data_IF_286144206955
#
_entry.id   IF_286144206955
#
_cell.length_a   1.000
_cell.length_b   1.000
_cell.length_c   1.000
_cell.angle_alpha   90.00
_cell.angle_beta   90.00
_cell.angle_gamma   90.00
#
_symmetry.space_group_name_H-M   'P 1'
#
loop_
_entity.id
_entity.type
_entity.pdbx_description
1 polymer ?
#
# COMPACT_ATOMS: atom_id res chain seq x y z
N UNK A 1 -0.66 -20.70 15.02
CA UNK A 1 -0.36 -21.11 13.11
C UNK A 1 0.69 -19.73 12.73
N UNK A 2 1.87 -20.52 12.53
CA UNK A 2 3.01 -19.78 12.19
C UNK A 2 2.21 -19.40 10.64
N UNK A 3 2.70 -17.61 10.82
CA UNK A 3 3.02 -16.96 9.81
C UNK A 3 3.95 -17.16 9.24
N UNK A 4 4.07 -17.50 7.96
CA UNK A 4 5.12 -17.56 7.19
C UNK A 4 6.36 -16.50 7.05
N UNK A 5 7.37 -16.10 7.02
CA UNK A 5 7.88 -15.46 6.69
C UNK A 5 7.89 -14.67 5.26
N UNK A 6 7.46 -13.14 5.46
CA UNK A 6 7.35 -12.71 4.02
C UNK A 6 8.84 -12.32 3.24
N UNK A 7 8.77 -13.39 2.34
CA UNK A 7 9.98 -13.16 1.58
C UNK A 7 10.41 -10.90 0.92
N UNK A 8 9.42 -10.63 1.09
CA UNK A 8 9.53 -8.96 0.26
C UNK A 8 8.46 -8.55 1.01
N UNK A 9 9.25 -7.44 1.84
CA UNK A 9 8.75 -6.34 2.63
C UNK A 9 8.95 -4.78 2.53
N UNK A 10 8.35 -4.12 2.14
CA UNK A 10 8.60 -2.56 1.51
C UNK A 10 7.17 -2.29 2.39
N UNK A 11 8.40 -0.79 3.25
CA UNK A 11 7.07 -0.04 4.04
C UNK A 11 6.74 1.33 3.52
N UNK A 12 5.51 1.72 3.29
CA UNK A 12 4.92 2.66 3.05
C UNK A 12 5.15 3.83 3.84
N UNK A 13 5.74 5.14 3.21
CA UNK A 13 6.05 6.13 4.30
C UNK A 13 4.20 7.01 4.53
N UNK A 14 4.09 7.96 4.90
CA UNK A 14 3.05 8.83 5.31
C UNK A 14 2.03 7.62 5.99
N UNK A 15 2.48 6.39 6.52
CA UNK A 15 1.20 5.86 7.36
C UNK A 15 0.03 6.34 8.09
N UNK A 16 0.07 7.59 8.82
CA UNK A 16 -0.69 7.69 9.70
C UNK A 16 -1.32 8.75 9.23
N UNK A 17 -0.66 9.84 8.20
CA UNK A 17 -1.32 11.04 7.14
C UNK A 17 -2.35 9.86 6.53
N UNK A 18 -2.14 9.28 6.03
CA UNK A 18 -2.99 8.15 4.64
C UNK A 18 -4.06 7.46 5.55
N UNK A 19 -3.58 6.68 6.79
CA UNK A 19 -4.94 6.76 7.73
C UNK A 19 -5.73 7.72 8.51
N UNK A 20 -5.51 9.04 8.36
CA UNK A 20 -5.78 10.50 8.89
C UNK A 20 -6.72 10.46 7.68
N UNK A 21 -6.44 10.70 6.44
CA UNK A 21 -7.07 11.23 5.13
C UNK A 21 -8.03 10.13 4.34
N UNK A 22 -7.90 8.83 5.24
CA UNK A 22 -8.88 7.51 4.46
C UNK A 22 -10.23 7.38 5.42
N UNK A 23 -9.70 7.63 6.59
CA UNK A 23 -10.48 7.46 8.02
C UNK A 23 -10.59 5.95 8.32
N UNK A 24 -9.52 5.29 7.60
CA UNK A 24 -9.36 3.82 8.17
C UNK A 24 -8.04 3.28 7.57
N UNK A 25 -7.40 2.11 7.85
CA UNK A 25 -6.42 1.10 7.74
C UNK A 25 -6.68 1.00 6.40
N UNK A 26 -6.37 1.35 4.88
CA UNK A 26 -6.52 0.43 3.57
C UNK A 26 -5.94 -0.73 3.41
N UNK A 27 -6.67 -1.81 2.76
CA UNK A 27 -6.09 -2.85 2.45
C UNK A 27 -6.35 -3.27 1.25
N UNK A 28 -5.17 -3.46 0.15
CA UNK A 28 -5.35 -4.23 -1.24
C UNK A 28 -4.61 -5.50 -1.01
N UNK A 29 -4.99 -6.94 -1.11
CA UNK A 29 -4.49 -8.03 -1.00
C UNK A 29 -4.84 -9.01 -2.26
N UNK A 30 -4.32 -9.70 -3.04
CA UNK A 30 -4.14 -10.08 -4.56
C UNK A 30 -3.40 -11.64 -4.17
N UNK A 31 -4.18 -12.64 -4.18
CA UNK A 31 -3.83 -14.51 -4.14
C UNK A 31 -3.75 -14.61 -5.33
N UNK A 32 -2.64 -14.89 -5.67
CA UNK A 32 -2.25 -15.93 -7.08
C UNK A 32 -2.86 -15.39 -8.23
N UNK A 33 -2.84 -13.71 -8.52
CA UNK A 33 -3.46 -13.37 -9.58
C UNK A 33 -4.94 -13.71 -9.99
N UNK A 34 -5.64 -14.00 -8.99
CA UNK A 34 -7.01 -15.19 -9.56
C UNK A 34 -7.89 -14.05 -8.88
N UNK A 35 -8.09 -13.38 -7.04
CA UNK A 35 -9.25 -13.09 -6.50
C UNK A 35 -8.46 -11.91 -6.08
N UNK A 36 -9.13 -10.51 -5.36
CA UNK A 36 -8.52 -9.67 -5.10
C UNK A 36 -9.93 -9.48 -3.38
N UNK A 37 -9.10 -9.07 -2.25
CA UNK A 37 -9.70 -8.48 -0.99
C UNK A 37 -9.45 -6.70 -1.14
N UNK A 38 -10.28 -6.06 -1.35
CA UNK A 38 -9.88 -4.73 -1.29
C UNK A 38 -11.32 -3.66 -0.47
N UNK A 39 -10.57 -2.71 0.08
CA UNK A 39 -11.48 -2.03 1.37
C UNK A 39 -10.45 -1.56 2.17
N UNK A 40 -11.38 -1.17 3.56
CA UNK A 40 -10.93 -0.62 4.73
C UNK A 40 -11.00 -1.41 6.09
N UNK A 41 -9.96 -0.80 6.84
CA UNK A 41 -10.21 -1.43 8.44
C UNK A 41 -10.46 -0.05 9.02
N UNK A 42 -12.12 0.22 9.48
CA UNK A 42 -12.15 1.24 10.18
C UNK A 42 -11.81 1.20 11.46
N UNK A 43 -12.10 0.02 12.19
CA UNK A 43 -11.64 0.06 13.92
C UNK A 43 -11.61 -1.99 14.09
N UNK A 44 -11.30 -1.98 15.20
CA UNK A 44 -11.10 -3.53 15.66
C UNK A 44 -12.34 -4.33 15.48
N UNK A 45 -13.61 -3.49 14.78
CA UNK A 45 -14.93 -4.50 14.86
C UNK A 45 -15.38 -4.20 13.60
N UNK A 46 -14.92 -3.07 13.07
CA UNK A 46 -15.19 -2.52 11.84
C UNK A 46 -14.48 -2.66 10.48
N UNK A 47 -14.58 -3.55 9.50
CA UNK A 47 -13.72 -3.92 8.34
C UNK A 47 -15.22 -3.36 6.64
N UNK A 48 -14.91 -2.53 6.31
CA UNK A 48 -15.52 -2.53 4.89
C UNK A 48 -15.01 -3.45 3.65
N UNK A 49 -15.15 -4.28 3.18
CA UNK A 49 -14.03 -4.84 2.29
C UNK A 49 -15.64 -5.36 1.12
N UNK A 50 -14.57 -5.54 -0.08
CA UNK A 50 -15.24 -6.41 -1.55
C UNK A 50 -14.33 -7.25 -1.71
N UNK A 51 -14.83 -8.70 -1.50
CA UNK A 51 -14.01 -9.62 -2.51
C UNK A 51 -14.49 -10.21 -3.74
N UNK A 52 -13.68 -10.36 -4.40
CA UNK A 52 -14.20 -10.79 -6.20
C UNK A 52 -13.28 -11.10 -7.11
N UNK A 53 -13.34 -12.25 -7.61
CA UNK A 53 -12.57 -12.50 -9.15
C UNK A 53 -12.61 -12.36 -10.46
N UNK A 54 -13.45 -10.75 -9.97
CA UNK A 54 -13.39 -9.86 -11.49
C UNK A 54 -12.18 -9.94 -12.08
N UNK A 55 -11.56 -9.96 -12.93
CA UNK A 55 -10.39 -9.94 -13.92
C UNK A 55 -9.84 -8.67 -14.00
N UNK A 56 -10.63 -7.93 -14.23
CA UNK A 56 -10.53 -6.14 -14.24
C UNK A 56 -9.80 -5.94 -12.92
N UNK A 57 -10.62 -6.28 -12.22
CA UNK A 57 -10.44 -5.68 -10.76
C UNK A 57 -9.46 -6.38 -9.95
N UNK A 58 -8.88 -7.92 -10.31
CA UNK A 58 -7.79 -8.38 -10.45
C UNK A 58 -6.36 -7.86 -10.45
N UNK A 59 -6.55 -7.50 -12.09
CA UNK A 59 -5.68 -6.77 -12.83
C UNK A 59 -5.36 -5.00 -11.96
N UNK A 60 -6.33 -4.71 -12.19
CA UNK A 60 -6.15 -3.46 -11.45
C UNK A 60 -5.41 -2.92 -9.44
N UNK A 61 -5.68 -4.19 -8.99
CA UNK A 61 -5.14 -4.09 -7.96
C UNK A 61 -3.66 -5.04 -7.95
N UNK A 62 -3.38 -5.83 -8.74
CA UNK A 62 -2.42 -6.71 -8.25
C UNK A 62 -1.04 -5.35 -9.06
N UNK A 63 -0.97 -4.27 -10.19
CA UNK A 63 -0.30 -3.19 -11.29
C UNK A 63 -0.67 -2.41 -9.48
N UNK A 64 -1.72 -2.03 -8.85
CA UNK A 64 -1.53 -1.33 -8.03
C UNK A 64 -0.39 -1.57 -7.03
N UNK A 65 -0.65 -2.59 -5.77
CA UNK A 65 0.42 -3.02 -5.33
C UNK A 65 1.79 -3.34 -5.91
N UNK A 66 2.37 -3.50 -7.55
CA UNK A 66 3.39 -3.39 -7.94
C UNK A 66 4.02 -2.34 -7.86
N UNK A 67 3.01 -1.56 -8.14
CA UNK A 67 3.50 0.35 -8.68
C UNK A 67 3.58 0.57 -7.17
N UNK A 68 3.10 0.47 -5.90
CA UNK A 68 3.67 1.04 -5.08
C UNK A 68 5.31 0.16 -4.63
N UNK A 69 5.37 -1.11 -4.86
CA UNK A 69 6.52 -1.45 -4.16
C UNK A 69 7.66 -0.97 -5.22
N UNK A 70 7.57 -0.96 -6.95
CA UNK A 70 8.49 -0.23 -7.73
C UNK A 70 9.24 0.98 -7.35
N UNK A 71 7.58 2.09 -6.73
CA UNK A 71 8.40 3.74 -6.09
C UNK A 71 9.76 3.34 -4.83
N UNK A 72 8.98 2.50 -3.55
CA UNK A 72 9.89 2.60 -2.59
C UNK A 72 11.01 1.56 -2.60
N UNK A 73 10.97 0.80 -3.52
CA UNK A 73 12.36 0.05 -4.32
C UNK A 73 13.10 0.76 -4.68
N UNK A 74 12.57 2.01 -5.61
CA UNK A 74 13.76 3.21 -6.45
C UNK A 74 14.22 4.00 -4.79
N UNK A 75 12.83 4.64 -4.24
CA UNK A 75 12.83 5.96 -2.99
C UNK A 75 14.34 4.29 -1.89
N UNK A 76 14.43 3.55 -1.71
CA UNK A 76 14.90 3.02 -1.17
C UNK A 76 16.34 2.80 -1.25
N UNK A 77 16.96 2.87 -2.75
CA UNK A 77 18.12 2.87 -3.27
C UNK A 77 18.58 4.43 -3.43
N UNK A 78 18.27 5.44 -2.94
CA UNK A 78 18.70 6.88 -3.02
C UNK A 78 17.67 7.35 -1.47
N UNK A 79 17.96 6.66 -0.42
CA UNK A 79 17.21 7.20 0.79
C UNK A 79 17.19 8.32 1.12
N UNK A 80 19.04 9.28 0.82
CA UNK A 80 19.49 10.19 1.79
C UNK A 80 19.10 11.38 0.63
N UNK A 81 18.96 11.26 -0.69
CA UNK A 81 18.30 12.23 -1.90
C UNK A 81 16.98 12.44 -1.47
N UNK A 82 16.29 11.01 -1.40
CA UNK A 82 14.80 11.09 -0.97
C UNK A 82 14.09 11.89 -0.38
N UNK A 83 15.05 11.76 0.92
CA UNK A 83 14.47 12.21 2.28
C UNK A 83 14.82 13.90 2.44
N UNK A 84 16.06 14.41 1.49
CA UNK A 84 16.46 15.73 1.35
C UNK A 84 15.46 16.49 0.89
N UNK A 85 15.18 15.77 -0.16
CA UNK A 85 14.09 16.14 -1.33
C UNK A 85 12.71 16.36 -0.76
N UNK A 86 12.04 15.33 -0.18
CA UNK A 86 10.67 14.85 0.32
C UNK A 86 10.29 14.81 1.78
N UNK A 87 11.26 15.22 2.29
CA UNK A 87 11.21 14.68 3.81
C UNK A 87 11.38 13.19 4.25
N UNK A 88 11.48 13.33 5.64
CA UNK A 88 12.16 12.01 6.73
C UNK A 88 11.26 10.58 6.20
N UNK A 89 10.00 11.08 5.88
CA UNK A 89 8.64 10.08 5.80
C UNK A 89 8.25 10.45 4.50
N UNK A 90 8.67 11.08 3.58
CA UNK A 90 8.10 11.39 1.99
C UNK A 90 7.24 12.39 1.88
N UNK A 91 6.76 12.72 2.66
CA UNK A 91 5.64 14.04 3.42
C UNK A 91 5.14 14.60 2.31
N UNK A 92 6.47 15.02 1.39
CA UNK A 92 6.39 16.20 0.30
C UNK A 92 5.96 15.42 -1.73
N UNK A 93 6.07 14.16 -1.60
CA UNK A 93 6.25 13.46 -2.39
C UNK A 93 4.92 13.78 -3.15
N UNK A 94 3.64 13.75 -2.51
CA UNK A 94 2.63 14.07 -3.08
C UNK A 94 2.39 15.59 -3.45
N UNK A 95 2.90 16.39 -2.92
CA UNK A 95 2.80 17.72 -3.43
C UNK A 95 3.20 18.39 -5.21
N UNK A 96 1.92 17.82 -5.53
CA UNK A 96 2.13 18.17 -7.26
C UNK A 96 1.54 19.26 -7.38
N UNK A 97 1.44 20.10 -6.82
CA UNK A 97 0.81 21.50 -7.12
C UNK A 97 1.69 22.93 -6.50
#
# INVERSE_FOLDING_TARGET
MEIPELKNLYFHGMGEEKKKEMGGRWITLVSDSKEVVFGQIISKSIAEVIWTENKPMVMLASEYVRHDVYFYKSANTLPNEMKQKFGDDLEKIREIF
#
